data_IF_484288980905
#
_entry.id   IF_484288980905
#
_cell.length_a   1.000
_cell.length_b   1.000
_cell.length_c   1.000
_cell.angle_alpha   90.00
_cell.angle_beta   90.00
_cell.angle_gamma   90.00
#
_symmetry.space_group_name_H-M   'P 1'
#
loop_
_entity.id
_entity.type
_entity.pdbx_description
1 polymer ?
#
# COMPACT_ATOMS: atom_id res chain seq x y z
N UNK A 1 -20.73 -22.12 9.17
CA UNK A 1 -19.14 -22.88 9.05
C UNK A 1 -19.16 -23.39 10.28
N UNK A 2 -19.19 -22.87 11.59
CA UNK A 2 -18.58 -23.75 12.89
C UNK A 2 -19.57 -24.53 13.35
N UNK A 3 -20.79 -24.57 12.86
CA UNK A 3 -22.05 -25.42 12.83
C UNK A 3 -21.81 -26.77 12.20
N UNK A 4 -20.89 -26.30 10.73
CA UNK A 4 -20.95 -26.97 9.69
C UNK A 4 -19.28 -28.28 9.54
N UNK A 5 -19.13 -27.95 10.92
CA UNK A 5 -18.14 -28.79 10.95
C UNK A 5 -17.40 -29.24 12.19
N UNK A 6 -17.03 -30.42 12.47
CA UNK A 6 -16.98 -31.90 13.60
C UNK A 6 -15.27 -31.61 14.29
N UNK A 7 -14.66 -30.75 13.32
CA UNK A 7 -13.06 -30.46 13.44
C UNK A 7 -12.49 -29.12 14.85
N UNK A 8 -12.52 -30.35 15.83
CA UNK A 8 -12.22 -29.41 17.21
C UNK A 8 -11.66 -28.13 16.77
N UNK A 9 -10.05 -28.09 16.23
CA UNK A 9 -9.24 -27.44 16.24
C UNK A 9 -9.72 -26.58 15.48
N UNK A 10 -10.60 -26.58 14.26
CA UNK A 10 -10.59 -25.61 13.66
C UNK A 10 -12.22 -24.46 14.47
N UNK A 11 -12.98 -25.49 14.92
CA UNK A 11 -14.06 -24.93 16.13
C UNK A 11 -13.78 -23.93 16.82
N UNK A 12 -12.08 -24.53 17.53
CA UNK A 12 -11.49 -23.69 18.64
C UNK A 12 -10.73 -22.42 18.02
N UNK A 13 -10.27 -22.46 16.85
CA UNK A 13 -9.80 -21.46 16.14
C UNK A 13 -10.67 -20.19 16.21
N UNK A 14 -11.73 -20.42 15.62
CA UNK A 14 -13.25 -19.95 15.01
C UNK A 14 -13.69 -19.00 16.84
N UNK A 15 -13.51 -20.11 17.37
CA UNK A 15 -13.84 -19.44 18.95
C UNK A 15 -12.76 -18.36 19.62
N UNK A 16 -11.71 -18.44 19.08
CA UNK A 16 -10.90 -17.51 19.37
C UNK A 16 -10.90 -16.39 18.52
N UNK A 17 -11.07 -16.77 17.33
CA UNK A 17 -11.37 -15.11 16.77
C UNK A 17 -12.56 -14.61 17.13
N UNK A 18 -13.84 -14.99 17.04
CA UNK A 18 -15.12 -14.82 17.93
C UNK A 18 -14.93 -14.14 19.27
N UNK A 19 -13.98 -14.54 20.13
CA UNK A 19 -13.61 -13.81 21.28
C UNK A 19 -13.03 -12.56 21.11
N UNK A 20 -12.04 -12.48 20.55
CA UNK A 20 -11.31 -11.31 19.94
C UNK A 20 -11.85 -9.97 19.27
N UNK A 21 -13.38 -10.29 19.29
CA UNK A 21 -14.45 -9.23 18.98
C UNK A 21 -14.71 -8.56 20.11
N UNK A 22 -14.43 -8.84 21.03
CA UNK A 22 -14.64 -8.00 22.24
C UNK A 22 -12.98 -6.90 22.28
N UNK A 23 -12.20 -7.28 21.77
CA UNK A 23 -11.03 -6.37 22.19
C UNK A 23 -10.75 -5.16 20.81
N UNK A 24 -11.42 -5.81 19.46
CA UNK A 24 -11.52 -4.78 18.60
C UNK A 24 -11.44 -3.87 18.85
N UNK A 25 -12.59 -2.96 19.52
CA UNK A 25 -12.91 -1.55 20.07
C UNK A 25 -11.92 -1.03 20.72
N UNK A 26 -11.29 -1.91 21.71
CA UNK A 26 -10.03 -1.04 22.64
C UNK A 26 -8.36 -1.07 21.66
N UNK A 27 -8.62 -2.01 20.62
CA UNK A 27 -7.53 -1.85 19.61
C UNK A 27 -7.70 -0.57 19.09
N UNK A 28 -8.82 -0.41 18.15
CA UNK A 28 -9.24 0.78 17.70
C UNK A 28 -9.38 1.99 18.47
N UNK A 29 -9.06 2.16 19.24
CA UNK A 29 -9.26 3.36 20.68
C UNK A 29 -8.17 3.94 20.16
N UNK A 30 -8.31 5.60 19.33
CA UNK A 30 -7.35 5.98 19.33
C UNK A 30 -6.18 6.12 17.90
N UNK A 31 -7.13 4.86 17.17
CA UNK A 31 -6.20 4.64 15.55
C UNK A 31 -7.32 5.35 14.87
N UNK A 32 -7.24 6.71 14.12
CA UNK A 32 -8.01 7.65 13.52
C UNK A 32 -7.97 6.59 11.98
N UNK A 33 -9.21 6.55 11.23
CA UNK A 33 -10.15 5.98 10.12
C UNK A 33 -8.75 5.56 8.67
N UNK A 34 -8.15 7.29 8.72
CA UNK A 34 -7.69 7.16 7.68
C UNK A 34 -6.36 6.04 7.62
N UNK A 35 -5.66 5.59 9.06
CA UNK A 35 -4.88 5.27 9.41
C UNK A 35 -4.36 3.99 8.57
N UNK A 36 -5.53 3.34 8.21
CA UNK A 36 -5.07 2.11 7.60
C UNK A 36 -5.72 2.24 5.83
N UNK A 37 -6.07 3.49 5.51
CA UNK A 37 -6.13 3.77 4.39
C UNK A 37 -5.17 3.69 3.36
N UNK A 38 -5.47 2.63 2.49
CA UNK A 38 -4.19 1.57 1.33
C UNK A 38 -3.40 2.84 0.67
N UNK A 39 -4.01 4.06 0.52
CA UNK A 39 -3.32 5.34 -0.47
C UNK A 39 -2.21 5.74 0.18
N UNK A 40 -1.98 5.53 1.63
CA UNK A 40 -0.47 6.00 1.92
C UNK A 40 0.61 4.92 2.03
N UNK A 41 0.20 3.78 2.40
CA UNK A 41 1.50 2.34 1.91
C UNK A 41 1.75 2.90 0.42
N UNK A 42 0.12 2.70 -0.36
CA UNK A 42 0.76 3.02 -1.80
C UNK A 42 1.53 4.14 -1.97
N UNK A 43 1.58 5.05 -1.26
CA UNK A 43 2.32 6.18 -1.87
C UNK A 43 3.77 6.32 -1.70
N UNK A 44 3.52 5.73 -0.18
CA UNK A 44 5.38 5.24 0.37
C UNK A 44 5.96 4.31 -0.55
N UNK A 45 5.59 3.14 -0.84
CA UNK A 45 6.18 2.29 -2.02
C UNK A 45 6.59 2.89 -3.16
N UNK A 46 5.48 3.85 -3.69
CA UNK A 46 5.58 4.31 -5.24
C UNK A 46 6.85 5.34 -5.08
N UNK A 47 7.05 6.16 -3.30
CA UNK A 47 8.30 6.98 -3.35
C UNK A 47 9.73 6.36 -3.26
N UNK A 48 9.52 4.81 -2.63
CA UNK A 48 10.71 3.78 -2.28
C UNK A 48 10.83 3.32 -3.93
N UNK A 49 10.46 2.89 -4.49
CA UNK A 49 9.99 2.58 -6.26
C UNK A 49 11.03 3.28 -7.11
N UNK A 50 9.85 4.81 -7.02
CA UNK A 50 10.96 5.91 -7.81
C UNK A 50 12.01 6.70 -7.11
N UNK A 51 12.52 6.21 -6.25
CA UNK A 51 13.77 6.19 -5.22
C UNK A 51 15.12 5.25 -6.08
N UNK A 52 14.91 4.35 -6.73
CA UNK A 52 15.77 3.49 -7.09
C UNK A 52 15.95 3.99 -8.44
N UNK A 53 14.65 4.75 -9.21
CA UNK A 53 14.96 4.93 -10.33
C UNK A 53 15.58 6.29 -10.88
N UNK A 54 15.29 7.06 -9.61
CA UNK A 54 15.69 8.76 -9.44
C UNK A 54 16.50 9.27 -8.14
N UNK A 55 17.95 8.39 -8.10
CA UNK A 55 18.67 8.26 -6.96
C UNK A 55 18.92 9.90 -6.70
N UNK A 56 19.43 10.61 -7.36
CA UNK A 56 19.52 12.20 -7.43
C UNK A 56 18.41 12.96 -6.43
N UNK A 57 17.32 11.93 -6.36
CA UNK A 57 15.53 12.79 -5.77
C UNK A 57 14.98 13.54 -6.70
N UNK A 58 13.78 13.43 -6.21
CA UNK A 58 12.45 13.94 -7.24
C UNK A 58 11.84 15.51 -6.66
N UNK A 59 10.43 15.23 -7.36
CA UNK A 59 9.64 16.02 -6.24
C UNK A 59 8.64 15.73 -6.46
N UNK A 60 7.61 15.66 -5.55
CA UNK A 60 6.00 15.14 -5.89
C UNK A 60 5.00 15.71 -6.14
N UNK A 61 4.44 15.67 -6.85
CA UNK A 61 3.12 16.82 -7.03
C UNK A 61 2.12 15.61 -7.26
N UNK A 62 0.93 15.51 -5.74
CA UNK A 62 -0.01 14.86 -5.51
C UNK A 62 -1.11 15.71 -6.20
N UNK A 63 -2.62 14.49 -6.28
CA UNK A 63 -3.94 15.18 -6.27
C UNK A 63 -4.22 15.54 -4.63
N UNK A 64 -5.04 16.28 -4.56
CA UNK A 64 -5.77 16.92 -3.43
C UNK A 64 -6.27 15.98 -1.90
N UNK A 65 -5.38 15.09 -2.12
CA UNK A 65 -6.18 13.66 -1.18
C UNK A 65 -6.11 13.76 0.18
N UNK A 66 -7.08 13.98 1.05
CA UNK A 66 -6.94 14.27 2.38
C UNK A 66 -6.61 13.15 3.02
N UNK A 67 -6.43 11.95 2.97
CA UNK A 67 -5.70 10.57 3.69
C UNK A 67 -4.40 10.84 3.22
N UNK A 68 -3.77 11.71 2.24
CA UNK A 68 -2.32 11.80 2.37
C UNK A 68 -2.08 13.67 2.94
N UNK A 69 -2.84 14.02 2.88
CA UNK A 69 -2.72 15.53 3.35
C UNK A 69 -2.88 15.66 5.05
N UNK A 70 -3.28 14.78 5.50
CA UNK A 70 -3.66 14.74 7.30
C UNK A 70 -2.27 13.83 7.34
N UNK A 71 -1.33 12.92 6.84
CA UNK A 71 -0.12 12.00 6.99
C UNK A 71 0.98 13.24 6.60
N UNK A 72 1.44 14.23 5.95
CA UNK A 72 2.07 14.87 5.68
C UNK A 72 3.20 15.31 6.68
N UNK A 73 3.59 15.25 7.72
CA UNK A 73 4.04 15.95 8.75
C UNK A 73 4.93 14.10 8.67
N UNK A 74 4.17 12.67 9.01
CA UNK A 74 5.05 11.55 8.64
C UNK A 74 6.06 11.09 7.28
N UNK A 75 5.45 12.04 6.06
CA UNK A 75 5.76 11.73 5.19
C UNK A 75 7.28 13.14 4.97
N UNK A 76 7.21 14.07 5.40
CA UNK A 76 8.22 14.92 5.76
C UNK A 76 9.07 14.49 6.54
N UNK A 77 9.10 13.49 7.59
CA UNK A 77 9.77 13.23 8.05
C UNK A 77 10.81 12.11 7.76
N UNK A 78 10.21 11.22 6.63
CA UNK A 78 10.32 9.89 5.61
C UNK A 78 10.98 10.61 4.63
N UNK A 79 11.03 12.01 4.59
CA UNK A 79 11.63 12.81 3.31
C UNK A 79 13.02 13.66 3.72
N UNK A 80 13.37 13.42 4.99
CA UNK A 80 14.53 14.12 5.82
C UNK A 80 15.71 13.52 5.37
N UNK A 81 16.39 14.04 4.27
CA UNK A 81 17.76 13.65 3.59
C UNK A 81 18.65 14.40 4.48
N UNK A 82 18.61 14.98 5.49
CA UNK A 82 19.76 15.59 6.22
C UNK A 82 20.18 14.37 7.29
N UNK A 83 19.37 13.41 6.89
CA UNK A 83 19.87 11.97 8.02
C UNK A 83 20.81 10.87 7.16
N UNK A 84 21.16 10.38 7.54
CA UNK A 84 22.44 9.12 7.10
C UNK A 84 21.21 8.68 6.70
N UNK A 85 21.68 7.01 5.09
CA UNK A 85 20.84 6.74 4.76
C UNK A 85 20.57 5.19 5.82
N UNK A 86 19.64 4.29 5.94
CA UNK A 86 19.46 3.34 6.90
C UNK A 86 18.31 2.19 5.78
N UNK A 87 19.10 1.22 5.70
CA UNK A 87 17.86 0.07 5.05
C UNK A 87 16.98 -0.62 6.54
N UNK A 88 15.55 -1.10 5.91
CA UNK A 88 14.90 -1.48 6.65
C UNK A 88 14.02 -2.89 6.56
N UNK A 89 13.73 -3.89 6.81
CA UNK A 89 13.25 -4.70 6.32
C UNK A 89 13.97 -6.05 6.11
N UNK A 90 13.22 -7.22 5.53
CA UNK A 90 14.34 -8.43 5.41
C UNK A 90 13.82 -9.05 4.34
N UNK A 91 14.44 -10.01 3.68
CA UNK A 91 14.29 -10.80 2.76
C UNK A 91 14.10 -9.82 1.12
N UNK A 92 13.30 -10.01 0.41
CA UNK A 92 12.76 -9.04 -0.54
C UNK A 92 11.74 -7.59 -0.28
N UNK A 93 11.47 -8.01 1.37
CA UNK A 93 10.86 -6.68 1.69
C UNK A 93 11.45 -5.69 2.58
N UNK A 94 12.76 -4.90 1.30
CA UNK A 94 13.48 -4.10 1.84
C UNK A 94 13.21 -2.44 1.33
N UNK A 95 13.34 -1.59 2.41
CA UNK A 95 13.49 -0.16 1.95
C UNK A 95 14.68 0.78 2.43
N UNK A 96 15.09 2.25 2.17
CA UNK A 96 15.25 2.64 2.62
C UNK A 96 15.32 4.16 2.83
N UNK A 97 15.47 4.73 4.06
CA UNK A 97 15.12 6.11 4.45
C UNK A 97 16.44 6.65 4.70
N UNK A 98 16.11 8.16 4.55
CA UNK A 98 14.86 9.02 4.46
C UNK A 98 15.00 8.31 2.81
N UNK A 99 13.49 8.42 2.44
CA UNK A 99 13.15 8.72 0.97
C UNK A 99 13.65 9.88 0.09
N UNK A 100 13.71 9.15 -1.29
CA UNK A 100 14.87 10.24 -1.98
C UNK A 100 13.57 11.32 -2.55
N UNK A 101 12.52 11.24 -2.67
CA UNK A 101 11.65 12.69 -2.64
C UNK A 101 11.82 13.95 -1.73
N UNK A 102 11.83 14.76 -2.06
CA UNK A 102 12.66 16.18 -1.80
C UNK A 102 11.44 17.41 -1.48
N UNK A 103 10.19 17.13 -1.71
CA UNK A 103 8.60 17.61 -1.47
C UNK A 103 7.62 17.10 -2.00
N UNK A 104 6.21 16.82 -0.63
CA UNK A 104 5.30 16.61 -1.54
C UNK A 104 4.40 17.81 -1.44
N UNK A 105 3.80 17.80 -2.49
CA UNK A 105 3.11 19.28 -2.31
C UNK A 105 1.49 18.80 -3.40
N UNK A 106 0.36 19.24 -2.98
CA UNK A 106 -0.92 18.96 -3.28
C UNK A 106 -1.02 20.24 -4.44
N UNK A 107 -2.20 19.77 -5.20
CA UNK A 107 -2.57 20.23 -6.62
C UNK A 107 -4.16 19.92 -7.26
N UNK A 108 -4.59 20.40 -7.67
CA UNK A 108 -5.92 20.47 -8.39
C UNK A 108 -5.23 19.87 -10.05
N UNK A 109 -6.19 18.76 -9.98
CA UNK A 109 -5.64 18.20 -11.75
C UNK A 109 -6.28 19.37 -12.44
N UNK A 110 -7.40 20.23 -12.30
CA UNK A 110 -7.31 21.42 -13.40
C UNK A 110 -6.38 22.04 -13.76
N UNK A 111 -5.60 22.17 -13.18
CA UNK A 111 -4.03 23.10 -13.06
C UNK A 111 -2.91 22.42 -13.48
N UNK A 112 -3.02 20.88 -13.35
CA UNK A 112 -1.92 19.87 -13.96
C UNK A 112 -2.23 19.09 -15.02
N UNK A 113 -1.36 19.11 -15.65
CA UNK A 113 -2.19 18.22 -16.81
C UNK A 113 -1.38 16.47 -16.41
N UNK A 114 -0.40 16.60 -15.88
CA UNK A 114 0.00 15.42 -15.17
C UNK A 114 -0.68 14.49 -14.34
N UNK A 115 -1.63 15.46 -13.31
CA UNK A 115 -2.08 15.12 -12.31
C UNK A 115 -3.95 14.35 -13.45
N UNK A 116 -4.08 15.70 -13.74
CA UNK A 116 -5.35 14.35 -14.51
C UNK A 116 -4.99 13.27 -15.80
N UNK A 117 -3.84 13.27 -16.27
CA UNK A 117 -3.32 12.09 -16.59
C UNK A 117 -4.07 10.95 -15.68
N UNK A 118 -3.23 10.78 -14.52
CA UNK A 118 -3.08 10.28 -13.43
C UNK A 118 -4.95 9.83 -13.19
N UNK A 119 -5.66 10.82 -12.80
CA UNK A 119 -7.02 10.44 -12.27
C UNK A 119 -7.43 10.15 -13.74
N UNK A 120 -7.22 10.11 -15.16
CA UNK A 120 -8.05 9.38 -16.12
C UNK A 120 -7.17 7.64 -15.92
N UNK A 121 -5.91 7.55 -15.63
CA UNK A 121 -5.68 5.89 -15.50
C UNK A 121 -6.25 5.28 -14.43
N UNK A 122 -6.42 6.35 -13.61
CA UNK A 122 -6.96 5.60 -12.33
C UNK A 122 -8.22 5.00 -12.38
N UNK A 123 -8.92 6.47 -12.88
CA UNK A 123 -10.51 5.95 -13.10
C UNK A 123 -11.10 5.21 -14.27
N UNK A 124 -10.05 4.70 -15.40
CA UNK A 124 -10.31 3.85 -16.10
C UNK A 124 -9.61 2.03 -14.95
N UNK A 125 -8.93 2.56 -14.17
CA UNK A 125 -8.73 1.02 -13.83
C UNK A 125 -9.81 0.68 -12.74
N UNK A 126 -10.50 1.54 -12.24
CA UNK A 126 -11.53 1.51 -11.41
C UNK A 126 -12.60 1.16 -11.93
N UNK A 127 -12.92 1.54 -13.27
CA UNK A 127 -13.92 1.29 -13.98
C UNK A 127 -14.29 -0.14 -14.13
N UNK A 128 -13.06 -0.45 -15.05
CA UNK A 128 -12.42 -1.60 -14.65
C UNK A 128 -12.89 -2.81 -14.27
N UNK A 129 -11.96 -2.79 -13.17
CA UNK A 129 -12.37 -3.45 -11.81
C UNK A 129 -14.03 -3.29 -11.01
N UNK A 130 -14.49 -2.83 -11.31
CA UNK A 130 -15.98 -2.57 -11.31
C UNK A 130 -16.85 -3.27 -11.72
N UNK A 131 -17.00 -3.10 -13.13
CA UNK A 131 -17.40 -4.16 -14.22
C UNK A 131 -17.06 -5.28 -14.22
N UNK A 132 -16.18 -5.96 -13.74
CA UNK A 132 -15.50 -7.31 -13.83
C UNK A 132 -16.24 -7.93 -11.94
N UNK A 133 -16.69 -6.90 -11.15
CA UNK A 133 -17.24 -7.25 -9.85
C UNK A 133 -18.74 -7.27 -10.18
N UNK A 134 -19.21 -6.57 -10.84
CA UNK A 134 -20.96 -6.34 -11.50
C UNK A 134 -20.78 -7.28 -12.57
N UNK A 135 -19.77 -8.72 -12.89
CA UNK A 135 -20.18 -9.24 -14.63
C UNK A 135 -20.66 -7.99 -15.50
N UNK A 136 -20.23 -7.06 -16.00
CA UNK A 136 -21.22 -6.23 -16.78
C UNK A 136 -19.80 -6.40 -18.34
N UNK A 137 -19.57 -7.47 -18.36
CA UNK A 137 -18.45 -7.63 -19.43
C UNK A 137 -19.22 -7.14 -20.90
N UNK A 138 -19.92 -6.67 -21.08
CA UNK A 138 -20.73 -6.51 -22.55
C UNK A 138 -20.42 -5.04 -22.95
N UNK A 139 -20.08 -3.73 -21.67
CA UNK A 139 -19.88 -2.86 -22.37
C UNK A 139 -19.04 -2.52 -22.99
N UNK A 140 -19.20 -1.38 -23.60
CA UNK A 140 -18.49 -0.88 -24.50
C UNK A 140 -17.02 -0.44 -24.07
N UNK A 141 -16.70 0.50 -22.87
CA UNK A 141 -15.79 1.21 -22.24
C UNK A 141 -14.47 -0.17 -21.59
N UNK A 142 -15.33 -1.52 -21.25
CA UNK A 142 -14.85 -2.27 -20.62
C UNK A 142 -14.62 -3.36 -21.85
N UNK A 143 -14.59 -3.59 -22.79
CA UNK A 143 -14.08 -3.80 -24.03
C UNK A 143 -12.47 -3.23 -24.54
N UNK A 144 -12.65 -2.37 -24.85
CA UNK A 144 -11.79 -1.10 -24.61
C UNK A 144 -10.74 -1.34 -23.67
N UNK A 145 -10.87 -1.13 -22.52
CA UNK A 145 -9.96 -1.64 -21.96
C UNK A 145 -9.60 -2.68 -21.35
N UNK A 146 -10.01 -3.70 -21.82
CA UNK A 146 -9.60 -5.26 -21.87
C UNK A 146 -8.47 -5.59 -23.01
N UNK A 147 -8.93 -4.73 -24.48
CA UNK A 147 -8.29 -4.65 -25.45
C UNK A 147 -7.07 -3.74 -25.39
N UNK A 148 -6.81 -2.85 -24.38
CA UNK A 148 -5.60 -2.65 -24.22
C UNK A 148 -4.79 -3.18 -22.98
N UNK A 149 -5.14 -4.36 -22.47
CA UNK A 149 -4.69 -5.35 -21.31
C UNK A 149 -5.00 -3.97 -19.70
N UNK A 150 -5.90 -3.39 -20.04
CA UNK A 150 -5.09 -2.35 -18.22
C UNK A 150 -5.02 -2.81 -17.25
N UNK A 151 -5.47 -4.23 -16.72
CA UNK A 151 -4.91 -5.50 -15.98
C UNK A 151 -3.55 -5.26 -15.68
N UNK A 152 -2.58 -4.74 -16.83
CA UNK A 152 -1.31 -5.24 -16.73
C UNK A 152 -0.41 -3.62 -15.80
N UNK A 153 -1.09 -2.56 -15.97
CA UNK A 153 -0.84 -1.64 -15.47
C UNK A 153 -0.66 -2.02 -13.97
N UNK A 154 -1.69 -2.77 -13.03
CA UNK A 154 -1.71 -2.76 -11.93
C UNK A 154 -1.87 -4.75 -11.21
N UNK A 155 -1.32 -4.95 -12.12
CA UNK A 155 -1.21 -6.56 -12.23
C UNK A 155 -0.41 -6.90 -10.66
N UNK A 156 0.55 -6.17 -10.48
CA UNK A 156 1.75 -6.32 -9.73
C UNK A 156 1.04 -5.71 -8.05
N UNK A 157 0.25 -4.86 -8.37
CA UNK A 157 -0.26 -4.31 -7.25
C UNK A 157 -1.39 -4.44 -6.52
N UNK A 158 -2.28 -5.56 -7.74
CA UNK A 158 -3.03 -6.73 -6.75
C UNK A 158 -2.45 -7.94 -5.55
N UNK A 159 -3.35 -7.28 -4.35
CA UNK A 159 -2.91 -8.28 -3.20
C UNK A 159 -3.65 -9.40 -3.40
N UNK A 160 -3.27 -10.46 -4.27
CA UNK A 160 -3.96 -11.61 -4.21
C UNK A 160 -3.34 -12.65 -3.60
N UNK A 161 -4.01 -13.70 -2.97
CA UNK A 161 -3.26 -14.80 -2.27
C UNK A 161 -2.80 -15.25 -3.53
N UNK A 162 -1.24 -15.61 -2.99
CA UNK A 162 -0.47 -16.19 -3.60
C UNK A 162 -0.69 -17.51 -3.58
N UNK A 163 0.11 -18.74 -4.51
CA UNK A 163 0.08 -20.11 -4.39
C UNK A 163 1.48 -20.43 -3.64
N UNK A 164 2.14 -19.52 -3.58
CA UNK A 164 3.66 -19.85 -3.25
C UNK A 164 3.09 -20.12 -1.68
N UNK A 165 3.47 -21.21 -1.50
CA UNK A 165 3.30 -22.01 0.13
C UNK A 165 5.03 -22.28 0.81
N UNK A 166 5.88 -22.08 0.25
CA UNK A 166 7.35 -22.44 0.96
C UNK A 166 8.09 -20.90 1.12
N UNK A 167 8.80 -21.00 2.42
CA UNK A 167 9.93 -19.99 1.72
C UNK A 167 10.42 -19.52 1.17
N UNK A 168 10.92 -20.60 -0.03
CA UNK A 168 11.83 -20.28 -0.92
C UNK A 168 11.24 -20.35 -2.09
N UNK A 169 9.50 -20.45 -2.07
CA UNK A 169 9.12 -20.18 -3.41
C UNK A 169 9.01 -18.58 -3.27
N UNK A 170 8.43 -18.22 -1.86
CA UNK A 170 8.44 -16.47 -1.72
C UNK A 170 9.38 -15.95 -1.68
N UNK A 171 10.70 -16.55 -2.01
CA UNK A 171 11.99 -15.63 -2.21
C UNK A 171 12.08 -15.41 -0.58
N UNK A 172 11.61 -16.09 0.91
CA UNK A 172 11.79 -14.74 2.07
C UNK A 172 12.48 -16.03 2.81
N UNK A 173 13.71 -16.80 2.18
CA UNK A 173 14.90 -17.35 2.65
C UNK A 173 15.56 -16.38 3.50
N UNK A 174 15.38 -16.58 4.86
CA UNK A 174 15.97 -15.35 6.16
C UNK A 174 17.34 -15.62 6.19
N UNK A 175 17.73 -14.31 6.21
CA UNK A 175 19.25 -14.05 6.69
C UNK A 175 19.48 -12.94 7.20
N UNK A 176 18.62 -12.11 7.90
CA UNK A 176 18.67 -11.05 9.03
C UNK A 176 18.00 -9.70 8.26
N UNK A 177 17.86 -8.79 9.48
CA UNK A 177 17.33 -7.71 9.18
C UNK A 177 16.81 -6.87 10.16
N UNK A 178 15.97 -5.43 9.74
CA UNK A 178 15.52 -4.59 10.69
C UNK A 178 13.67 -5.00 10.77
N UNK A 179 13.04 -5.45 11.58
CA UNK A 179 11.85 -5.44 11.75
C UNK A 179 11.39 -3.76 11.36
N UNK A 180 10.46 -3.61 10.26
CA UNK A 180 10.33 -2.27 9.51
C UNK A 180 9.48 -1.75 10.49
N UNK A 181 8.53 -2.60 11.14
CA UNK A 181 7.81 -1.71 12.45
C UNK A 181 8.76 -1.15 13.40
N UNK A 182 9.79 -1.54 14.23
CA UNK A 182 10.00 -1.09 15.12
C UNK A 182 11.46 -0.29 14.54
N UNK A 183 11.88 -0.44 13.22
CA UNK A 183 12.56 0.18 12.69
C UNK A 183 12.40 1.25 12.23
N UNK A 184 10.83 1.59 11.64
CA UNK A 184 10.36 3.18 11.10
C UNK A 184 10.28 3.74 12.79
N UNK A 185 9.66 2.82 14.10
CA UNK A 185 9.24 3.63 14.79
C UNK A 185 10.20 4.15 15.53
N UNK A 186 11.38 3.38 15.43
CA UNK A 186 12.94 4.16 16.07
C UNK A 186 13.30 5.43 15.39
N UNK A 187 13.01 5.09 13.88
CA UNK A 187 13.74 6.28 13.19
C UNK A 187 12.06 7.81 13.35
N UNK A 188 11.36 7.43 13.35
CA UNK A 188 10.50 8.43 13.87
C UNK A 188 10.07 8.66 15.22
N UNK A 189 10.82 7.97 16.19
CA UNK A 189 11.08 8.64 17.61
C UNK A 189 12.66 9.83 17.86
N UNK A 190 13.29 9.38 17.42
CA UNK A 190 14.68 9.99 17.24
C UNK A 190 14.41 11.56 16.82
N UNK A 191 13.05 12.11 16.82
CA UNK A 191 13.15 13.84 17.25
C UNK A 191 13.44 14.46 18.40
#
# INVERSE_FOLDING_TARGET
>A
LKECSSNREFVGIINRISITKNDILDILDGVDKSTLDPAIPALFIHCVEWGKSYPSGYFIKHDDSKAISEKQDIFNKFMDLSRLPKEFGYDRRKFELPIKAKSLTFHSSEMYPQLQIADIVASASSYYVNCLKRNELDDYLFKELQRIKIESYFKHMAIWPTTYITPEELGTVYTGGVNPADGVADYLSKH
#
